data_IF_369104451904
#
_entry.id   IF_369104451904
#
_cell.length_a   1.000
_cell.length_b   1.000
_cell.length_c   1.000
_cell.angle_alpha   90.00
_cell.angle_beta   90.00
_cell.angle_gamma   90.00
#
_symmetry.space_group_name_H-M   'P 1'
#
loop_
_entity.id
_entity.type
_entity.pdbx_description
1 polymer ?
#
# COMPACT_ATOMS: atom_id res chain seq x y z
N UNK A 1 -35.20 -15.25 -13.31
CA UNK A 1 -33.98 -15.99 -14.64
C UNK A 1 -33.14 -15.01 -13.68
N UNK A 2 -32.85 -13.89 -13.47
CA UNK A 2 -31.81 -12.92 -12.79
C UNK A 2 -30.32 -13.96 -11.85
N UNK A 3 -31.16 -14.66 -10.96
CA UNK A 3 -30.47 -15.47 -9.72
C UNK A 3 -30.12 -16.90 -10.11
N UNK A 4 -30.79 -17.53 -11.02
CA UNK A 4 -30.02 -18.89 -11.67
C UNK A 4 -28.78 -18.56 -12.43
N UNK A 5 -28.69 -17.69 -12.98
CA UNK A 5 -27.71 -17.12 -14.00
C UNK A 5 -26.33 -16.54 -13.11
N UNK A 6 -26.77 -15.64 -11.96
CA UNK A 6 -25.58 -15.47 -11.22
C UNK A 6 -24.92 -16.45 -10.46
N UNK A 7 -25.50 -17.65 -10.31
CA UNK A 7 -25.29 -18.95 -9.43
C UNK A 7 -24.24 -19.78 -10.89
N UNK A 8 -24.23 -19.77 -12.02
CA UNK A 8 -24.19 -20.40 -13.31
C UNK A 8 -22.60 -19.49 -13.71
N UNK A 9 -22.02 -18.39 -13.33
CA UNK A 9 -21.37 -18.05 -14.22
C UNK A 9 -20.11 -16.70 -13.16
N UNK A 10 -20.72 -17.05 -11.59
CA UNK A 10 -19.57 -15.96 -10.88
C UNK A 10 -20.96 -15.54 -10.13
N UNK A 11 -20.48 -15.07 -9.00
CA UNK A 11 -21.60 -14.34 -7.52
C UNK A 11 -21.89 -12.76 -8.66
N UNK A 12 -20.99 -12.29 -9.55
CA UNK A 12 -20.93 -10.81 -9.69
C UNK A 12 -21.47 -10.73 -10.99
N UNK A 13 -22.19 -9.76 -11.01
CA UNK A 13 -23.15 -9.22 -12.65
C UNK A 13 -21.70 -8.40 -13.33
N UNK A 14 -22.25 -7.91 -14.43
CA UNK A 14 -20.80 -7.28 -15.56
C UNK A 14 -20.47 -6.29 -14.81
N UNK A 15 -20.82 -5.16 -14.32
CA UNK A 15 -20.71 -3.77 -13.28
C UNK A 15 -19.97 -4.43 -12.21
N UNK A 16 -20.59 -5.19 -11.42
CA UNK A 16 -19.41 -5.28 -10.37
C UNK A 16 -18.38 -6.03 -10.48
N UNK A 17 -17.68 -6.48 -11.84
CA UNK A 17 -16.55 -7.08 -12.26
C UNK A 17 -16.00 -6.20 -13.39
N UNK A 18 -16.47 -5.26 -13.69
CA UNK A 18 -15.86 -4.17 -14.32
C UNK A 18 -15.41 -3.24 -12.87
N UNK A 19 -15.97 -3.37 -11.41
CA UNK A 19 -15.38 -2.21 -10.37
C UNK A 19 -14.36 -3.48 -10.00
N UNK A 20 -13.80 -3.98 -9.46
CA UNK A 20 -13.36 -5.30 -8.96
C UNK A 20 -11.72 -5.43 -10.34
N UNK A 21 -12.24 -5.25 -11.08
CA UNK A 21 -11.06 -5.10 -12.15
C UNK A 21 -9.98 -3.44 -12.27
N UNK A 22 -11.25 -2.82 -12.16
CA UNK A 22 -10.54 -1.16 -11.98
C UNK A 22 -9.42 -0.98 -10.51
N UNK A 23 -10.58 -1.75 -10.02
CA UNK A 23 -9.54 -1.54 -8.30
C UNK A 23 -8.25 -2.64 -8.41
N UNK A 24 -8.25 -3.74 -8.88
CA UNK A 24 -7.24 -4.67 -9.38
C UNK A 24 -6.36 -3.96 -10.21
N UNK A 25 -6.72 -2.99 -11.04
CA UNK A 25 -5.34 -2.37 -11.63
C UNK A 25 -4.92 -1.42 -10.90
N UNK A 26 -5.57 -0.34 -9.68
CA UNK A 26 -5.40 0.18 -8.92
C UNK A 26 -4.55 -0.44 -7.42
N UNK A 27 -4.39 -1.53 -7.46
CA UNK A 27 -3.56 -2.15 -6.37
C UNK A 27 -2.33 -2.65 -7.35
N UNK A 28 -2.42 -2.97 -8.73
CA UNK A 28 -1.28 -3.34 -9.30
C UNK A 28 -0.29 -2.00 -9.34
N UNK A 29 -0.63 -0.80 -9.46
CA UNK A 29 0.25 0.67 -9.24
C UNK A 29 0.81 0.37 -7.76
N UNK A 30 -0.29 -0.13 -7.25
CA UNK A 30 0.29 0.34 -5.25
C UNK A 30 1.54 -1.03 -5.68
N UNK A 31 1.44 -2.10 -5.94
CA UNK A 31 2.52 -2.98 -6.09
C UNK A 31 3.56 -2.47 -6.21
N UNK A 32 3.62 -1.89 -8.12
CA UNK A 32 4.55 -1.49 -8.26
C UNK A 32 5.51 -0.19 -7.40
N UNK A 33 4.30 0.53 -6.71
CA UNK A 33 5.15 1.84 -6.09
C UNK A 33 6.05 0.89 -4.97
N UNK A 34 5.05 -0.01 -3.60
CA UNK A 34 5.83 -0.64 -3.05
C UNK A 34 7.38 -0.95 -3.53
N UNK A 35 7.14 -1.97 -4.32
CA UNK A 35 8.45 -2.65 -5.17
C UNK A 35 9.41 -1.56 -5.16
N UNK A 36 9.10 -0.07 -5.85
CA UNK A 36 10.32 0.98 -5.83
C UNK A 36 10.19 1.47 -4.38
N UNK A 37 9.89 1.16 -3.86
CA UNK A 37 9.94 1.88 -1.82
C UNK A 37 11.33 0.84 -1.71
N UNK A 38 11.07 -0.66 -1.68
CA UNK A 38 12.36 -1.17 -1.27
C UNK A 38 13.53 -1.24 -1.99
N UNK A 39 13.37 -0.36 -3.61
CA UNK A 39 14.48 -0.53 -4.76
C UNK A 39 15.02 0.77 -3.54
N UNK A 40 14.30 1.67 -3.68
CA UNK A 40 14.90 3.18 -2.50
C UNK A 40 15.80 3.09 -1.12
N UNK A 41 15.17 2.11 -0.77
CA UNK A 41 15.28 1.95 0.82
C UNK A 41 16.55 0.72 0.51
N UNK A 42 16.87 -0.22 -0.25
CA UNK A 42 18.18 -1.04 -0.50
C UNK A 42 19.21 -0.35 -1.17
N UNK A 43 19.07 0.98 -1.80
CA UNK A 43 19.83 1.80 -2.55
C UNK A 43 20.66 2.86 -1.77
N UNK A 44 20.03 2.96 -0.54
CA UNK A 44 20.49 4.08 0.09
C UNK A 44 21.48 2.96 0.91
N UNK A 45 21.72 2.06 1.32
CA UNK A 45 22.86 1.43 2.50
C UNK A 45 24.24 1.42 1.79
N UNK A 46 24.31 1.40 0.22
CA UNK A 46 25.69 1.20 -0.20
C UNK A 46 26.76 2.54 -0.28
N UNK A 47 26.42 3.24 0.41
CA UNK A 47 27.56 4.13 0.92
C UNK A 47 29.01 4.55 1.43
N UNK A 48 29.61 3.31 0.67
CA UNK A 48 31.07 3.35 1.06
C UNK A 48 31.49 3.14 -0.17
N UNK A 49 32.52 4.13 -0.13
CA UNK A 49 33.49 4.65 -1.40
C UNK A 49 33.01 4.76 -2.84
N UNK A 50 33.33 5.91 -3.85
CA UNK A 50 33.14 6.05 -4.83
C UNK A 50 32.21 5.96 -6.15
N UNK A 51 30.79 5.62 -5.20
CA UNK A 51 29.61 5.11 -5.85
C UNK A 51 28.21 6.12 -5.56
N UNK A 52 28.27 7.84 -5.18
CA UNK A 52 27.27 8.27 -4.13
C UNK A 52 26.43 8.85 -5.51
N UNK A 53 26.76 9.12 -6.70
CA UNK A 53 26.55 9.77 -7.45
C UNK A 53 24.80 9.17 -8.18
N UNK A 54 25.34 7.48 -8.39
CA UNK A 54 24.20 6.50 -8.74
C UNK A 54 23.28 6.50 -7.69
N UNK A 55 23.68 6.04 -6.55
CA UNK A 55 22.48 5.94 -5.67
C UNK A 55 20.95 6.88 -5.98
N UNK A 56 21.82 8.44 -5.51
CA UNK A 56 21.08 9.34 -5.63
C UNK A 56 20.14 9.65 -6.14
N UNK A 57 20.74 9.39 -7.96
CA UNK A 57 20.22 9.13 -9.02
C UNK A 57 18.87 8.15 -9.18
N UNK A 58 19.22 6.92 -8.49
CA UNK A 58 18.36 5.81 -9.18
C UNK A 58 17.02 6.19 -7.74
N UNK A 59 17.48 6.74 -6.71
CA UNK A 59 16.04 7.32 -5.69
C UNK A 59 15.13 8.22 -6.75
N UNK A 60 15.88 9.14 -7.18
CA UNK A 60 15.28 10.01 -7.55
C UNK A 60 14.43 9.83 -8.82
N UNK A 61 14.81 8.44 -9.84
CA UNK A 61 14.19 7.96 -10.71
C UNK A 61 13.13 7.20 -10.00
N UNK A 62 13.12 6.44 -9.16
CA UNK A 62 12.26 5.51 -8.72
C UNK A 62 11.17 6.50 -7.78
N UNK A 63 11.49 7.84 -7.59
CA UNK A 63 10.75 8.31 -6.55
C UNK A 63 9.57 9.28 -7.46
N UNK A 64 10.49 9.21 -9.25
CA UNK A 64 9.53 9.88 -9.98
C UNK A 64 8.57 9.10 -10.38
N UNK A 65 9.36 7.96 -10.39
CA UNK A 65 8.07 6.50 -11.53
C UNK A 65 7.25 6.43 -10.14
N UNK A 66 7.02 6.51 -9.05
CA UNK A 66 5.99 6.58 -8.30
C UNK A 66 4.71 7.85 -8.07
N UNK A 67 5.71 9.15 -8.60
CA UNK A 67 5.01 10.24 -8.63
C UNK A 67 4.12 9.83 -10.12
N UNK A 68 4.56 9.05 -11.03
CA UNK A 68 3.66 8.91 -12.29
C UNK A 68 2.52 7.61 -12.06
N UNK A 69 3.01 6.76 -10.88
CA UNK A 69 2.04 5.69 -11.04
C UNK A 69 0.97 6.07 -9.85
N UNK A 70 1.13 7.11 -8.94
CA UNK A 70 -0.01 7.93 -8.26
C UNK A 70 -0.87 8.96 -9.13
N UNK A 71 -0.48 9.32 -10.25
CA UNK A 71 -1.00 10.00 -11.25
C UNK A 71 -1.72 8.98 -12.55
N UNK A 72 -1.56 8.31 -12.59
CA UNK A 72 -2.29 7.10 -12.74
C UNK A 72 -3.42 6.47 -12.08
N UNK A 73 -3.12 6.31 -11.00
CA UNK A 73 -4.34 6.02 -9.98
C UNK A 73 -5.06 6.97 -9.83
N UNK A 74 -5.23 8.22 -9.88
CA UNK A 74 -6.00 9.15 -9.65
C UNK A 74 -6.93 9.45 -10.86
N UNK A 75 -6.57 9.29 -12.11
CA UNK A 75 -6.98 8.72 -13.10
C UNK A 75 -7.94 7.92 -13.20
N UNK A 76 -7.62 6.64 -12.75
CA UNK A 76 -8.13 5.82 -12.62
C UNK A 76 -9.45 5.99 -11.48
N UNK A 77 -9.37 6.30 -10.55
CA UNK A 77 -10.25 6.54 -9.24
C UNK A 77 -11.40 7.39 -9.77
N UNK A 78 -10.68 8.84 -10.74
CA UNK A 78 -12.03 9.52 -10.91
C UNK A 78 -12.74 8.77 -12.33
N UNK A 79 -12.05 7.89 -13.47
CA UNK A 79 -12.68 7.05 -14.26
C UNK A 79 -13.97 6.38 -13.63
N UNK A 80 -13.51 5.60 -12.47
CA UNK A 80 -14.43 4.82 -11.34
C UNK A 80 -15.47 5.45 -10.80
N UNK A 81 -15.30 6.25 -10.32
CA UNK A 81 -16.40 7.51 -9.81
C UNK A 81 -17.91 8.08 -10.81
N UNK A 82 -16.96 7.88 -12.08
CA UNK A 82 -17.40 8.54 -13.23
C UNK A 82 -18.52 7.04 -13.62
N UNK A 83 -18.03 5.97 -13.45
CA UNK A 83 -18.78 5.16 -13.70
C UNK A 83 -19.54 4.46 -12.83
N UNK A 84 -19.30 4.41 -11.38
CA UNK A 84 -20.22 4.20 -10.57
C UNK A 84 -21.52 5.12 -10.57
N UNK A 85 -21.40 6.79 -10.57
CA UNK A 85 -22.23 7.76 -11.11
C UNK A 85 -23.47 7.21 -12.20
N UNK A 86 -22.91 6.54 -13.06
CA UNK A 86 -23.89 6.37 -14.50
C UNK A 86 -25.15 5.16 -13.91
N UNK A 87 -25.27 4.57 -12.46
CA UNK A 87 -26.22 3.50 -12.08
C UNK A 87 -25.76 1.78 -12.63
N UNK A 88 -24.49 1.55 -12.89
CA UNK A 88 -24.32 0.21 -13.48
C UNK A 88 -24.00 -1.25 -12.30
N UNK A 89 -24.19 -0.26 -10.74
CA UNK A 89 -24.16 -0.94 -9.63
C UNK A 89 -25.47 -0.64 -8.48
N UNK A 90 -25.69 -1.15 -7.74
CA UNK A 90 -27.26 -0.89 -6.70
C UNK A 90 -26.38 0.48 -5.83
N UNK A 91 -26.83 1.38 -5.57
CA UNK A 91 -27.05 2.22 -4.84
C UNK A 91 -26.63 1.96 -3.35
N UNK A 92 -27.17 0.87 -2.94
CA UNK A 92 -26.45 0.36 -1.16
C UNK A 92 -25.14 -0.13 -1.37
N UNK A 93 -24.47 -0.44 -2.76
CA UNK A 93 -22.69 -1.12 -3.10
C UNK A 93 -22.09 -0.22 -3.87
N UNK A 94 -22.75 0.98 -4.22
CA UNK A 94 -22.36 1.58 -4.62
C UNK A 94 -20.76 2.52 -4.16
N UNK A 95 -21.47 3.20 -2.47
CA UNK A 95 -20.59 3.22 -1.99
C UNK A 95 -19.72 2.79 -1.01
N UNK A 96 -19.82 1.46 -0.91
CA UNK A 96 -19.03 0.74 -0.53
C UNK A 96 -17.55 0.83 -1.41
N UNK A 97 -18.23 0.27 -2.85
CA UNK A 97 -17.16 0.54 -3.78
C UNK A 97 -16.25 1.59 -3.91
N UNK A 98 -16.86 2.92 -3.89
CA UNK A 98 -15.96 3.70 -3.49
C UNK A 98 -15.04 3.76 -2.93
N UNK A 99 -15.86 3.53 -1.44
CA UNK A 99 -14.70 3.54 -0.35
C UNK A 99 -13.29 2.86 -0.75
N UNK A 100 -13.77 1.60 -1.22
CA UNK A 100 -12.93 0.40 -1.47
C UNK A 100 -11.68 1.08 -2.52
N UNK A 101 -12.07 1.65 -3.54
CA UNK A 101 -11.11 2.59 -4.55
C UNK A 101 -10.95 3.55 -3.62
N UNK A 102 -11.36 4.55 -2.98
CA UNK A 102 -10.23 5.10 -2.26
C UNK A 102 -9.38 4.62 -1.08
N UNK A 103 -9.43 3.96 -0.89
CA UNK A 103 -8.32 3.19 0.15
C UNK A 103 -7.32 2.64 -0.56
N UNK A 104 -7.35 1.77 -1.56
CA UNK A 104 -6.21 1.48 -2.71
C UNK A 104 -5.76 2.76 -3.21
N UNK A 105 -6.56 3.91 -3.68
CA UNK A 105 -6.33 4.91 -3.99
C UNK A 105 -5.06 5.74 -2.95
N UNK A 106 -5.37 5.85 -2.01
CA UNK A 106 -4.98 6.06 -0.70
C UNK A 106 -3.66 5.63 -0.53
N UNK A 107 -3.65 4.38 -0.72
CA UNK A 107 -1.94 3.28 -0.23
C UNK A 107 -1.08 4.34 -1.70
N UNK A 108 -1.35 4.12 -2.74
CA UNK A 108 -0.41 5.44 -3.90
C UNK A 108 -0.15 6.63 -3.14
N UNK A 109 -1.37 7.48 -2.46
CA UNK A 109 -0.72 8.40 -2.09
C UNK A 109 0.62 8.52 -1.34
N UNK A 110 0.02 7.19 -0.15
CA UNK A 110 1.07 6.98 1.02
C UNK A 110 2.45 6.80 0.27
N UNK A 111 2.98 5.90 -0.61
CA UNK A 111 4.09 5.18 -1.37
C UNK A 111 4.68 6.49 -1.72
N UNK A 112 3.96 7.50 -2.77
CA UNK A 112 4.27 8.68 -2.80
C UNK A 112 4.57 9.66 -1.83
N UNK A 113 3.87 10.24 -1.20
CA UNK A 113 5.03 10.71 0.55
C UNK A 113 5.86 10.31 0.93
N UNK A 114 5.86 8.73 1.16
CA UNK A 114 6.85 7.86 2.12
C UNK A 114 8.22 8.24 1.03
N UNK A 115 8.09 8.13 -0.20
CA UNK A 115 8.73 8.01 -1.33
C UNK A 115 9.79 9.60 -1.55
N UNK A 116 9.19 10.39 -1.21
CA UNK A 116 9.86 12.20 -1.07
C UNK A 116 10.25 12.24 0.11
N UNK A 117 9.59 11.39 1.05
CA UNK A 117 10.27 11.70 2.64
C UNK A 117 11.86 11.40 2.58
N UNK A 118 11.99 9.69 2.34
CA UNK A 118 12.88 8.80 2.10
C UNK A 118 14.22 9.49 1.57
N UNK A 119 13.92 10.50 -0.11
CA UNK A 119 14.61 10.76 -0.69
C UNK A 119 14.57 11.95 0.19
N UNK A 120 14.58 12.58 1.21
CA UNK A 120 14.86 13.85 1.85
C UNK A 120 16.22 13.57 2.92
N UNK A 121 15.79 12.23 3.62
CA UNK A 121 16.59 11.44 4.86
C UNK A 121 17.97 11.13 3.97
N UNK A 122 17.76 10.52 2.99
CA UNK A 122 19.09 10.02 2.01
C UNK A 122 20.27 11.16 1.89
N UNK A 123 19.28 12.36 1.57
CA UNK A 123 19.98 13.58 1.24
C UNK A 123 21.10 14.18 2.75
N UNK A 124 20.16 13.76 3.36
CA UNK A 124 21.07 14.30 4.76
C UNK A 124 21.34 13.20 6.05
N UNK A 125 22.30 12.50 5.55
CA UNK A 125 22.70 11.35 6.16
C UNK A 125 23.35 11.46 7.53
N UNK A 126 22.63 11.17 8.55
CA UNK A 126 23.14 11.03 10.14
C UNK A 126 24.39 10.48 9.98
N UNK A 127 25.31 11.42 10.76
CA UNK A 127 27.43 10.97 10.86
C UNK A 127 27.22 10.63 12.22
N UNK A 128 26.55 11.21 13.11
CA UNK A 128 26.92 10.91 13.91
C UNK A 128 26.10 9.23 15.08
N UNK A 129 24.74 9.14 14.05
CA UNK A 129 23.77 8.03 14.66
C UNK A 129 23.98 7.02 13.39
N UNK A 130 24.91 6.93 12.49
CA UNK A 130 25.03 5.63 11.88
C UNK A 130 24.42 4.48 12.02
N UNK A 131 24.65 3.94 13.61
CA UNK A 131 24.20 2.55 13.91
C UNK A 131 22.58 2.56 13.69
N UNK A 132 21.84 3.56 14.19
CA UNK A 132 20.77 4.14 14.06
C UNK A 132 19.99 4.04 12.86
N UNK A 133 20.64 4.48 11.80
CA UNK A 133 20.26 4.72 10.50
C UNK A 133 20.29 3.60 10.36
N UNK A 134 21.25 2.93 10.24
CA UNK A 134 21.48 1.35 9.65
C UNK A 134 20.16 0.09 9.76
N UNK A 135 20.44 0.46 11.67
CA UNK A 135 18.90 -0.35 11.79
C UNK A 135 17.59 -0.47 11.30
N UNK A 136 17.45 0.92 11.56
CA UNK A 136 16.15 1.48 10.89
C UNK A 136 15.98 1.50 9.64
N UNK A 137 16.42 1.88 9.09
CA UNK A 137 16.53 1.17 7.37
C UNK A 137 16.27 -0.20 6.98
N UNK A 138 17.03 -1.31 7.76
CA UNK A 138 16.58 -2.84 7.88
C UNK A 138 15.28 -3.34 8.26
N UNK A 139 14.80 -2.26 9.27
CA UNK A 139 13.32 -2.36 9.85
C UNK A 139 12.19 -1.70 8.97
N UNK A 140 12.61 -0.63 8.31
CA UNK A 140 11.60 -0.06 7.38
C UNK A 140 11.74 -0.71 5.92
N UNK A 141 12.98 -1.69 5.21
CA UNK A 141 12.51 -2.40 4.42
C UNK A 141 11.33 -3.20 5.01
N UNK A 142 11.83 -4.41 6.14
CA UNK A 142 11.09 -4.95 6.48
C UNK A 142 9.50 -5.18 6.14
N UNK A 143 9.04 -3.60 6.90
CA UNK A 143 7.82 -2.99 6.77
C UNK A 143 7.00 -3.09 5.45
N UNK A 144 7.97 -2.40 4.53
CA UNK A 144 7.72 -2.06 3.23
C UNK A 144 6.82 -3.44 2.73
N UNK A 145 8.18 -4.77 3.05
CA UNK A 145 7.91 -5.61 2.80
C UNK A 145 6.79 -6.53 2.77
N UNK A 146 6.13 -6.59 4.33
CA UNK A 146 5.13 -6.61 4.60
C UNK A 146 3.79 -6.46 3.57
N UNK A 147 3.71 -5.03 4.27
CA UNK A 147 3.22 -4.52 2.77
C UNK A 147 3.13 -5.05 1.62
N UNK A 148 3.81 -4.76 0.99
CA UNK A 148 4.08 -5.17 -0.40
C UNK A 148 3.62 -7.18 -0.70
N UNK A 149 3.55 -7.90 0.72
CA UNK A 149 3.07 -9.45 0.87
C UNK A 149 1.78 -8.90 1.06
N UNK A 150 1.07 -8.27 1.95
CA UNK A 150 -0.25 -7.63 1.84
C UNK A 150 -0.96 -7.25 0.71
N UNK A 151 -0.87 -6.27 -0.14
CA UNK A 151 -0.89 -5.95 -1.24
C UNK A 151 -1.13 -7.15 -2.38
N UNK A 152 -0.19 -8.36 -2.66
CA UNK A 152 -0.59 -9.35 -3.28
C UNK A 152 -1.31 -10.19 -2.47
N UNK A 153 -1.69 -10.42 -1.55
CA UNK A 153 -2.64 -11.26 -1.03
C UNK A 153 -4.28 -10.09 -1.49
N UNK A 154 -4.12 -9.20 -0.65
CA UNK A 154 -5.15 -8.07 -1.52
C UNK A 154 -5.78 -8.44 -2.66
N UNK A 155 -4.70 -8.25 -3.77
CA UNK A 155 -4.76 -8.78 -5.25
C UNK A 155 -5.34 -10.15 -5.39
N UNK A 156 -4.60 -11.11 -4.97
CA UNK A 156 -5.22 -12.73 -5.01
C UNK A 156 -6.65 -12.30 -4.44
N UNK A 157 -7.16 -12.22 -3.18
CA UNK A 157 -8.71 -11.33 -2.76
C UNK A 157 -9.23 -11.20 -3.78
N UNK A 158 -9.23 -9.82 -4.13
CA UNK A 158 -9.82 -9.34 -5.70
C UNK A 158 -10.05 -10.19 -6.80
N UNK A 159 -9.12 -11.12 -6.90
CA UNK A 159 -9.39 -11.80 -8.03
C UNK A 159 -10.39 -13.21 -7.88
N UNK A 160 -10.80 -13.58 -6.77
CA UNK A 160 -11.57 -14.62 -5.96
C UNK A 160 -12.51 -14.19 -5.57
N UNK A 161 -12.78 -13.10 -5.43
CA UNK A 161 -13.92 -12.28 -4.60
C UNK A 161 -15.41 -13.01 -5.04
N UNK A 162 -15.70 -13.24 -6.27
CA UNK A 162 -16.66 -13.62 -6.82
C UNK A 162 -16.86 -14.91 -7.05
N UNK A 163 -15.76 -15.88 -6.71
CA UNK A 163 -15.93 -17.10 -6.83
C UNK A 163 -15.73 -18.28 -5.89
N UNK A 164 -14.65 -17.46 -4.79
CA UNK A 164 -14.53 -18.76 -3.89
C UNK A 164 -14.54 -17.96 -2.29
N UNK A 165 -15.85 -18.07 -1.79
CA UNK A 165 -16.01 -17.07 -0.54
C UNK A 165 -15.13 -17.76 0.56
N UNK A 166 -15.02 -19.01 0.86
CA UNK A 166 -14.06 -19.74 1.74
C UNK A 166 -12.51 -18.82 1.49
N UNK A 167 -12.00 -19.46 0.66
CA UNK A 167 -10.84 -18.79 0.02
C UNK A 167 -10.72 -17.40 0.22
N UNK A 168 -11.27 -16.53 0.04
CA UNK A 168 -11.62 -15.04 -0.07
C UNK A 168 -11.63 -14.39 1.86
N UNK A 169 -12.45 -15.15 2.82
CA UNK A 169 -12.07 -15.13 4.15
C UNK A 169 -10.63 -15.41 4.87
N UNK A 170 -10.20 -16.20 4.08
CA UNK A 170 -9.00 -17.06 4.65
C UNK A 170 -7.57 -15.72 3.86
N UNK A 171 -7.94 -15.40 2.93
CA UNK A 171 -6.82 -14.24 2.43
C UNK A 171 -6.89 -13.00 3.21
N UNK A 172 -8.49 -12.68 3.17
CA UNK A 172 -8.86 -11.45 4.44
C UNK A 172 -8.03 -11.63 5.68
N UNK A 173 -7.95 -13.17 6.33
CA UNK A 173 -7.35 -12.89 7.41
C UNK A 173 -5.63 -12.79 7.77
N UNK A 174 -5.30 -13.24 6.53
CA UNK A 174 -4.02 -13.29 5.91
C UNK A 174 -3.46 -12.07 6.17
N UNK A 175 -4.26 -11.19 5.53
CA UNK A 175 -3.66 -9.54 5.59
C UNK A 175 -3.92 -9.04 6.74
N UNK A 176 -4.60 -9.38 7.83
CA UNK A 176 -5.22 -8.89 9.16
C UNK A 176 -4.02 -9.40 10.03
N UNK A 177 -3.01 -10.62 9.73
CA UNK A 177 -2.05 -11.13 10.27
C UNK A 177 -0.50 -10.34 9.93
N UNK A 178 -1.04 -10.02 8.64
CA UNK A 178 0.36 -9.31 8.24
C UNK A 178 0.53 -7.75 8.37
N UNK A 179 -1.11 -7.36 9.01
CA UNK A 179 -0.97 -5.73 9.64
C UNK A 179 -0.89 -5.98 11.01
N UNK A 180 -0.97 -6.84 11.73
CA UNK A 180 -0.53 -7.06 12.96
C UNK A 180 0.94 -7.44 13.59
N UNK A 181 1.44 -7.88 12.29
CA UNK A 181 2.78 -7.92 12.12
C UNK A 181 3.88 -6.90 11.67
N UNK A 182 3.25 -5.78 10.99
CA UNK A 182 3.21 -4.50 10.47
C UNK A 182 3.06 -3.92 12.21
N UNK A 183 2.38 -3.93 12.31
CA UNK A 183 2.38 -2.90 13.90
C UNK A 183 3.19 -3.57 14.93
N UNK A 184 3.90 -4.38 15.03
CA UNK A 184 4.78 -4.88 16.20
C UNK A 184 6.02 -4.35 15.75
N UNK A 185 6.39 -4.48 14.45
CA UNK A 185 8.01 -3.74 13.52
C UNK A 185 7.36 -2.33 13.99
N UNK A 186 6.27 -1.99 13.41
CA UNK A 186 5.97 0.13 13.56
C UNK A 186 6.80 0.63 15.39
N UNK A 187 6.05 -0.75 16.42
CA UNK A 187 6.20 -0.20 17.85
C UNK A 187 7.66 -0.45 18.25
N UNK A 188 8.23 -1.68 17.78
CA UNK A 188 9.68 -1.77 17.71
C UNK A 188 10.05 -0.36 16.99
N UNK A 189 10.22 0.18 15.68
CA UNK A 189 10.68 0.69 15.16
C UNK A 189 10.74 2.06 16.46
N UNK A 190 9.58 2.83 16.85
CA UNK A 190 9.48 3.74 17.56
C UNK A 190 9.75 3.74 18.53
N UNK A 191 9.52 2.56 19.55
CA UNK A 191 10.74 2.58 20.94
C UNK A 191 11.91 2.68 20.90
N UNK A 192 12.36 2.19 19.54
CA UNK A 192 14.01 2.27 19.22
C UNK A 192 14.22 4.22 18.39
N UNK A 193 13.71 4.65 18.51
CA UNK A 193 13.73 5.99 17.66
C UNK A 193 13.28 7.16 19.24
N UNK A 194 12.63 6.77 19.85
CA UNK A 194 12.38 7.02 21.29
C UNK A 194 13.52 7.20 22.35
N UNK A 195 13.66 6.25 22.12
CA UNK A 195 15.36 5.60 22.70
C UNK A 195 16.26 6.03 22.68
N UNK A 196 16.89 6.49 21.45
CA UNK A 196 17.51 7.18 21.01
C UNK A 196 17.56 8.76 20.54
N UNK A 197 16.38 9.31 21.15
CA UNK A 197 16.38 10.94 20.87
C UNK A 197 17.30 11.28 20.89
N UNK A 198 18.18 11.67 22.12
CA UNK A 198 19.25 12.59 22.48
C UNK A 198 20.44 12.31 21.63
N UNK A 199 20.52 11.58 20.56
CA UNK A 199 21.46 11.08 19.82
C UNK A 199 21.24 11.90 18.00
N UNK A 200 20.19 12.28 17.84
CA UNK A 200 18.92 13.15 17.16
C UNK A 200 18.65 14.20 16.81
N UNK A 201 19.35 15.05 15.79
CA UNK A 201 18.37 16.42 15.63
C UNK A 201 17.05 16.31 15.83
N UNK A 202 16.30 17.30 15.97
CA UNK A 202 14.93 17.34 15.73
C UNK A 202 14.44 16.58 14.35
N UNK A 203 15.03 17.21 13.25
CA UNK A 203 14.86 17.45 11.60
C UNK A 203 14.63 15.70 11.88
N UNK A 204 15.87 15.32 12.15
CA UNK A 204 16.26 14.05 12.24
C UNK A 204 15.33 12.88 12.84
N UNK A 205 14.71 13.01 13.74
CA UNK A 205 13.99 12.22 14.68
C UNK A 205 12.38 12.66 14.16
N UNK A 206 12.24 13.70 13.79
CA UNK A 206 10.59 13.86 13.10
C UNK A 206 10.50 13.12 11.82
N UNK A 207 11.65 13.53 10.77
CA UNK A 207 11.34 12.74 9.54
C UNK A 207 11.83 10.74 9.54
N UNK A 208 12.28 10.43 10.75
CA UNK A 208 11.94 9.04 11.09
C UNK A 208 10.39 8.58 11.71
N UNK A 209 9.87 9.54 12.41
CA UNK A 209 8.21 9.20 13.02
C UNK A 209 8.19 9.48 11.68
N UNK A 210 7.74 10.05 11.30
CA UNK A 210 7.17 10.44 9.52
C UNK A 210 7.19 9.59 8.82
N UNK A 211 8.36 9.07 8.61
CA UNK A 211 8.50 7.58 8.04
C UNK A 211 7.69 6.63 7.99
N UNK A 212 8.16 6.40 9.58
CA UNK A 212 7.50 4.66 10.24
C UNK A 212 6.25 5.08 9.67
N UNK A 213 5.47 5.93 10.41
CA UNK A 213 3.90 6.25 10.37
C UNK A 213 3.21 5.77 8.85
N UNK A 214 4.12 6.72 7.88
CA UNK A 214 3.86 6.66 6.80
C UNK A 214 3.52 5.00 5.95
N UNK A 215 4.80 4.38 6.76
CA UNK A 215 4.89 2.90 5.74
C UNK A 215 3.44 2.32 6.42
N UNK A 216 3.23 2.26 7.84
CA UNK A 216 2.67 1.82 8.59
C UNK A 216 0.96 2.39 8.05
N UNK A 217 0.92 3.24 7.67
CA UNK A 217 -0.79 3.70 7.51
C UNK A 217 -0.57 2.63 5.99
N UNK A 218 0.23 2.40 4.94
CA UNK A 218 0.09 1.65 3.70
C UNK A 218 -0.72 0.37 4.25
N UNK A 219 -0.10 -0.74 5.43
CA UNK A 219 -0.27 -1.48 5.94
C UNK A 219 -2.18 -1.30 5.93
N UNK A 220 -2.32 -0.50 7.27
CA UNK A 220 -3.80 -0.10 7.47
C UNK A 220 -4.42 0.15 6.56
N UNK A 221 -4.38 0.50 5.08
CA UNK A 221 -5.20 0.98 4.10
C UNK A 221 -5.58 -0.40 3.35
N UNK A 222 -4.28 -1.27 3.61
CA UNK A 222 -5.01 -2.81 2.81
C UNK A 222 -5.67 -3.42 3.44
N UNK A 223 -5.86 -3.43 4.88
CA UNK A 223 -6.23 -4.39 5.64
C UNK A 223 -7.56 -3.55 5.81
N UNK A 224 -8.34 -2.24 5.85
CA UNK A 224 -9.38 -1.65 5.55
C UNK A 224 -10.13 -2.08 4.47
N UNK A 225 -9.22 -1.77 3.25
CA UNK A 225 -9.35 -2.25 1.96
C UNK A 225 -10.31 -3.69 1.56
N UNK A 226 -9.65 -4.85 2.50
CA UNK A 226 -9.34 -6.27 2.03
C UNK A 226 -10.88 -6.34 2.87
N UNK A 227 -11.10 -5.48 4.31
CA UNK A 227 -12.67 -5.98 4.74
C UNK A 227 -13.74 -5.40 4.04
N UNK A 228 -13.21 -4.29 3.45
CA UNK A 228 -14.39 -3.81 2.37
C UNK A 228 -14.77 -4.32 1.39
N UNK A 229 -13.41 -5.24 0.66
CA UNK A 229 -14.21 -6.31 -0.35
C UNK A 229 -15.10 -7.54 0.66
N UNK A 230 -14.86 -7.82 1.45
CA UNK A 230 -15.87 -9.30 2.41
C UNK A 230 -16.76 -8.60 2.95
N UNK A 231 -17.20 -7.25 2.92
CA UNK A 231 -18.56 -6.40 3.36
C UNK A 231 -19.47 -6.40 1.33
N UNK A 232 -18.67 -5.90 0.59
CA UNK A 232 -19.12 -6.27 -0.75
C UNK A 232 -19.65 -7.41 -0.98
N UNK A 233 -18.82 -8.31 -0.74
CA UNK A 233 -19.21 -9.69 -1.20
C UNK A 233 -20.34 -10.57 -0.47
N UNK A 234 -20.58 -9.99 0.61
CA UNK A 234 -21.72 -10.02 1.44
C UNK A 234 -22.96 -9.30 1.18
N UNK A 235 -22.89 -8.14 0.89
CA UNK A 235 -23.50 -7.63 0.40
C UNK A 235 -24.55 -8.02 -1.02
N UNK A 236 -23.32 -8.70 -1.71
CA UNK A 236 -24.03 -9.14 -3.00
C UNK A 236 -24.63 -10.54 -3.32
N UNK A 237 -24.10 -10.75 -1.81
CA UNK A 237 -24.77 -12.82 -1.46
C UNK A 237 -23.56 -13.31 -2.44
N UNK A 238 -22.29 -13.67 -2.07
CA UNK A 238 -21.18 -14.08 -2.88
C UNK A 238 -20.89 -14.78 -1.39
#
# INVERSE_FOLDING_TARGET
MSDLFRRVKGFFVPGEKDAFLRIQELAGLGEESLELLVKILSSSGNGTSSGSHNGLHDIEICTERINILEKMGDKITQSFEEMLGRGSITASIEYDFGRLADNVDSILDRAHALSRQLRRVTRRPLREAKEFDTANRKEMIHLVQIGLTQLRAFRKLLTIAGTNRNQAIELAREIEQLEEEGDDVKDAMLDELYGSWEKLDYASFHNYLETTIEADDILDLCEDASDLVITVMKALGA
#
